data_IF_701574474211
#
_entry.id   IF_701574474211
#
_cell.length_a   1.000
_cell.length_b   1.000
_cell.length_c   1.000
_cell.angle_alpha   90.00
_cell.angle_beta   90.00
_cell.angle_gamma   90.00
#
_symmetry.space_group_name_H-M   'P 1'
#
loop_
_entity.id
_entity.type
_entity.pdbx_description
1 polymer ?
#
# COMPACT_ATOMS: atom_id res chain seq x y z
N UNK A 1 18.73 -10.10 -36.06
CA UNK A 1 19.33 -8.53 -35.25
C UNK A 1 19.15 -8.84 -34.13
N UNK A 2 20.06 -8.72 -33.33
CA UNK A 2 19.94 -9.07 -31.83
C UNK A 2 19.07 -8.11 -31.13
N UNK A 3 17.97 -8.66 -30.86
CA UNK A 3 17.04 -7.76 -30.01
C UNK A 3 17.88 -6.86 -29.06
N UNK A 4 17.74 -5.65 -28.99
CA UNK A 4 18.94 -5.26 -27.75
C UNK A 4 17.56 -4.56 -26.29
N UNK A 5 17.85 -5.85 -25.30
CA UNK A 5 16.81 -6.33 -24.29
C UNK A 5 16.41 -4.51 -23.69
N UNK A 6 14.92 -4.43 -23.44
CA UNK A 6 14.49 -3.17 -23.04
C UNK A 6 15.00 -2.84 -21.56
N UNK A 7 15.46 -2.72 -20.88
CA UNK A 7 15.35 -3.03 -19.54
C UNK A 7 15.06 -1.42 -19.02
N UNK A 8 14.22 -0.58 -19.44
CA UNK A 8 13.16 0.47 -18.86
C UNK A 8 11.73 -0.48 -19.31
N UNK A 9 11.18 -1.13 -19.87
CA UNK A 9 9.77 -1.50 -20.34
C UNK A 9 10.20 -2.77 -19.41
N UNK A 10 10.83 -3.84 -18.91
CA UNK A 10 10.82 -4.71 -18.16
C UNK A 10 11.04 -4.03 -17.16
N UNK A 11 11.57 -3.00 -16.41
CA UNK A 11 11.18 -2.40 -15.23
C UNK A 11 9.76 -1.58 -15.26
N UNK A 12 8.92 -1.15 -16.02
CA UNK A 12 7.84 -1.03 -16.25
C UNK A 12 7.12 -2.28 -15.63
N UNK A 13 7.09 -3.23 -16.27
CA UNK A 13 6.55 -4.95 -16.60
C UNK A 13 6.96 -5.19 -15.10
N UNK A 14 8.08 -5.16 -14.17
CA UNK A 14 7.65 -5.74 -13.14
C UNK A 14 7.13 -5.11 -12.01
N UNK A 15 7.32 -3.27 -12.10
CA UNK A 15 6.12 -2.80 -11.54
C UNK A 15 4.92 -2.92 -11.15
N UNK A 16 4.47 -3.53 -12.80
CA UNK A 16 2.87 -3.53 -13.01
C UNK A 16 2.77 -5.17 -12.18
N UNK A 17 3.57 -5.99 -12.33
CA UNK A 17 3.20 -6.92 -11.49
C UNK A 17 3.00 -7.01 -9.83
N UNK A 18 4.42 -6.28 -9.59
CA UNK A 18 4.50 -5.98 -7.73
C UNK A 18 3.40 -5.05 -7.45
N UNK A 19 2.68 -4.52 -8.27
CA UNK A 19 1.54 -3.37 -7.76
C UNK A 19 0.20 -4.32 -8.06
N UNK A 20 -0.04 -5.31 -8.82
CA UNK A 20 -1.02 -6.53 -8.72
C UNK A 20 -0.83 -7.09 -7.69
N UNK A 21 0.42 -7.78 -6.76
CA UNK A 21 0.61 -7.91 -6.11
C UNK A 21 -0.07 -7.67 -4.52
N UNK A 22 -0.35 -6.11 -4.63
CA UNK A 22 -1.04 -5.45 -3.50
C UNK A 22 -2.58 -5.90 -3.28
N UNK A 23 -3.24 -6.49 -4.17
CA UNK A 23 -4.46 -6.81 -4.52
C UNK A 23 -5.25 -8.13 -3.98
N UNK A 24 -3.76 -8.75 -4.06
CA UNK A 24 -3.76 -10.20 -3.75
C UNK A 24 -3.22 -10.63 -2.41
N UNK A 25 -3.59 -11.81 -1.73
CA UNK A 25 -3.18 -12.42 -0.64
C UNK A 25 -1.67 -12.98 -0.97
N UNK A 26 -0.83 -13.32 -0.19
CA UNK A 26 0.52 -13.85 -0.40
C UNK A 26 0.50 -15.07 -1.61
N UNK A 27 -0.85 -16.18 -0.90
CA UNK A 27 -1.30 -17.57 -1.90
C UNK A 27 -1.61 -17.17 -3.40
N UNK A 28 -2.19 -15.90 -3.31
CA UNK A 28 -2.59 -15.52 -4.71
C UNK A 28 -1.96 -14.59 -5.88
N UNK A 29 -0.79 -14.23 -5.06
CA UNK A 29 0.32 -13.71 -6.00
C UNK A 29 0.78 -14.02 -7.13
N UNK A 30 1.35 -13.71 -8.33
CA UNK A 30 1.22 -14.49 -9.32
C UNK A 30 2.78 -15.24 -9.00
N UNK A 31 2.56 -16.36 -9.27
CA UNK A 31 3.72 -17.23 -9.33
C UNK A 31 4.58 -17.62 -10.85
N UNK A 32 5.99 -18.09 -10.71
CA UNK A 32 6.45 -17.80 -11.35
C UNK A 32 6.04 -18.22 -13.00
N UNK A 33 5.20 -19.12 -13.02
CA UNK A 33 4.20 -19.60 -14.02
C UNK A 33 3.43 -18.54 -14.70
N UNK A 34 2.73 -17.92 -13.47
CA UNK A 34 1.46 -17.03 -14.41
C UNK A 34 2.23 -15.67 -14.46
N UNK A 35 3.62 -15.32 -13.93
CA UNK A 35 4.48 -14.41 -14.64
C UNK A 35 4.89 -14.91 -15.83
N UNK A 36 5.51 -16.03 -16.54
CA UNK A 36 5.87 -16.30 -17.67
C UNK A 36 4.43 -16.34 -18.40
N UNK A 37 3.37 -16.46 -18.32
CA UNK A 37 2.26 -16.52 -19.39
C UNK A 37 1.81 -15.09 -19.24
N UNK A 38 1.86 -14.19 -18.54
CA UNK A 38 1.86 -12.26 -18.56
C UNK A 38 3.09 -12.38 -19.50
N UNK A 39 4.14 -12.49 -19.41
CA UNK A 39 5.33 -11.93 -20.08
C UNK A 39 5.00 -12.52 -21.62
N UNK A 40 4.98 -13.42 -21.97
CA UNK A 40 4.46 -14.06 -23.24
C UNK A 40 3.24 -13.30 -24.12
N UNK A 41 2.34 -12.33 -23.41
CA UNK A 41 1.02 -12.00 -23.86
C UNK A 41 1.60 -10.24 -24.38
N UNK A 42 3.01 -9.98 -24.01
CA UNK A 42 4.00 -8.62 -23.95
C UNK A 42 3.83 -8.39 -25.88
N UNK A 43 3.63 -7.37 -26.19
CA UNK A 43 4.17 -7.11 -27.58
C UNK A 43 5.44 -8.13 -27.75
N UNK A 44 5.73 -8.37 -28.41
CA UNK A 44 7.17 -9.06 -28.97
C UNK A 44 8.34 -8.11 -29.32
N UNK A 45 7.54 -6.51 -29.90
CA UNK A 45 8.20 -5.29 -29.95
C UNK A 45 9.07 -5.19 -28.94
N UNK A 46 8.64 -5.20 -27.65
CA UNK A 46 8.91 -4.34 -25.86
C UNK A 46 10.63 -5.29 -25.80
N UNK A 47 11.03 -6.10 -26.43
CA UNK A 47 12.16 -6.61 -25.84
C UNK A 47 12.50 -6.96 -24.92
N UNK A 48 12.02 -7.61 -23.77
CA UNK A 48 11.92 -7.91 -22.42
C UNK A 48 12.84 -8.68 -21.47
N UNK A 49 13.30 -8.17 -20.41
CA UNK A 49 14.24 -8.75 -20.13
C UNK A 49 13.97 -9.89 -19.11
N UNK A 50 12.63 -10.50 -19.29
CA UNK A 50 12.07 -12.10 -18.67
C UNK A 50 13.01 -12.59 -17.15
N UNK A 51 14.68 -12.75 -17.53
CA UNK A 51 15.40 -12.67 -16.45
C UNK A 51 15.54 -11.80 -15.51
N UNK A 52 15.90 -10.54 -15.73
CA UNK A 52 15.69 -9.56 -14.70
C UNK A 52 14.46 -9.51 -14.34
N UNK A 53 13.05 -9.32 -14.82
CA UNK A 53 12.32 -9.28 -14.60
C UNK A 53 11.35 -10.33 -13.30
N UNK A 54 12.24 -11.40 -13.67
CA UNK A 54 11.99 -12.27 -12.56
C UNK A 54 12.88 -12.62 -11.61
N UNK A 55 14.03 -11.69 -11.49
CA UNK A 55 15.05 -11.26 -10.48
C UNK A 55 14.47 -10.43 -9.77
N UNK A 56 14.12 -9.24 -10.34
CA UNK A 56 13.94 -8.12 -9.44
C UNK A 56 12.37 -8.32 -8.43
N UNK A 57 11.16 -9.26 -9.40
CA UNK A 57 10.37 -9.20 -8.63
C UNK A 57 10.32 -10.31 -7.67
N UNK A 58 11.27 -11.06 -8.17
CA UNK A 58 11.61 -12.58 -6.64
C UNK A 58 12.02 -11.63 -5.39
N UNK A 59 13.11 -11.01 -5.60
CA UNK A 59 14.00 -10.41 -5.48
C UNK A 59 13.17 -9.37 -3.79
N UNK A 60 12.41 -8.81 -4.38
CA UNK A 60 11.22 -7.77 -3.95
C UNK A 60 10.23 -8.43 -2.90
N UNK A 61 9.58 -9.40 -3.53
CA UNK A 61 8.99 -10.06 -2.49
C UNK A 61 9.64 -11.20 -1.14
N UNK A 62 10.87 -11.67 -1.54
CA UNK A 62 11.07 -12.31 -0.83
C UNK A 62 11.88 -11.36 0.42
N UNK A 63 12.45 -10.32 0.30
CA UNK A 63 12.93 -9.07 1.21
C UNK A 63 12.03 -7.76 1.57
N UNK A 64 10.24 -7.79 0.93
CA UNK A 64 9.53 -7.03 0.94
C UNK A 64 9.77 -6.41 2.93
N UNK A 65 9.38 -7.35 3.46
CA UNK A 65 9.19 -6.41 4.64
C UNK A 65 10.17 -5.88 5.44
N UNK A 66 11.89 -6.08 5.43
CA UNK A 66 13.02 -5.20 5.25
C UNK A 66 13.00 -4.20 4.00
N UNK A 67 12.57 -4.20 3.19
CA UNK A 67 12.56 -3.37 2.33
C UNK A 67 11.49 -1.83 2.95
N UNK A 68 10.02 -2.78 3.26
CA UNK A 68 9.24 -1.53 3.62
C UNK A 68 9.73 -1.28 4.97
N UNK A 69 10.29 -1.54 5.48
CA UNK A 69 11.04 -1.34 7.41
C UNK A 69 11.90 -0.80 6.81
N UNK A 70 12.96 -0.81 6.23
CA UNK A 70 14.19 0.19 5.63
C UNK A 70 13.66 1.63 5.24
N UNK A 71 12.57 1.30 3.87
CA UNK A 71 12.38 2.66 3.33
C UNK A 71 11.39 3.49 4.38
N UNK A 72 10.57 3.00 5.16
CA UNK A 72 9.41 3.57 6.16
C UNK A 72 10.38 4.35 7.28
N UNK A 73 11.62 4.54 7.28
CA UNK A 73 12.81 5.54 8.04
C UNK A 73 12.85 6.67 7.37
N UNK A 74 12.47 6.58 5.93
CA UNK A 74 12.71 7.90 5.42
C UNK A 74 11.39 8.56 5.06
N UNK A 75 10.15 8.21 5.05
CA UNK A 75 8.97 8.80 5.27
C UNK A 75 8.52 9.47 6.39
N UNK A 76 9.20 10.82 5.82
CA UNK A 76 8.94 11.94 7.29
C UNK A 76 7.45 12.36 7.66
N UNK A 77 6.46 12.45 7.27
CA UNK A 77 5.36 12.60 7.54
C UNK A 77 4.43 11.32 6.87
N UNK A 78 4.30 10.60 6.23
CA UNK A 78 3.20 9.45 6.25
C UNK A 78 3.51 7.95 6.96
N UNK A 79 2.80 7.33 6.92
CA UNK A 79 3.59 6.13 7.01
C UNK A 79 3.15 5.14 5.77
N UNK A 80 3.76 3.78 5.57
CA UNK A 80 3.99 3.08 4.51
C UNK A 80 2.58 2.71 4.05
N UNK A 81 1.33 2.33 4.84
CA UNK A 81 0.07 2.15 4.41
C UNK A 81 -0.84 3.70 3.97
N UNK A 82 -0.21 4.77 4.23
CA UNK A 82 -0.81 5.99 3.62
C UNK A 82 -0.35 6.40 2.45
N UNK A 83 0.87 5.73 2.13
CA UNK A 83 1.15 5.64 0.43
C UNK A 83 0.18 5.18 -0.66
N UNK A 84 -0.04 5.66 -1.81
CA UNK A 84 -0.38 4.83 -2.66
C UNK A 84 0.01 3.67 -3.27
N UNK A 85 -0.76 2.53 -3.63
CA UNK A 85 -0.15 1.03 -3.87
C UNK A 85 0.93 1.36 -5.19
N UNK A 86 0.77 2.39 -5.91
CA UNK A 86 1.69 2.59 -6.88
C UNK A 86 2.84 2.92 -6.38
N UNK A 87 3.05 4.49 -5.87
CA UNK A 87 3.56 4.66 -5.01
C UNK A 87 4.68 3.45 -3.74
N UNK A 88 3.88 2.95 -3.37
CA UNK A 88 5.02 1.59 -2.36
C UNK A 88 5.31 0.62 -3.52
N UNK A 89 4.35 -0.05 -4.50
CA UNK A 89 5.20 -0.58 -5.81
C UNK A 89 6.77 0.43 -6.55
N UNK A 90 6.59 1.14 -6.40
CA UNK A 90 7.81 1.91 -7.89
C UNK A 90 8.84 2.29 -6.46
N UNK A 91 8.35 2.23 -4.93
CA UNK A 91 9.27 2.36 -4.23
C UNK A 91 10.10 1.20 -3.45
N UNK A 92 9.29 -0.27 -3.38
CA UNK A 92 10.00 -1.05 -2.93
C UNK A 92 10.88 -1.84 -4.32
N UNK A 93 10.39 -1.52 -5.93
CA UNK A 93 10.76 -2.06 -6.70
C UNK A 93 12.61 -1.13 -6.98
N UNK A 94 12.63 -0.01 -6.72
CA UNK A 94 13.86 1.05 -6.53
C UNK A 94 14.75 0.40 -5.57
N UNK A 95 13.68 -0.08 -4.06
CA UNK A 95 14.70 -0.29 -3.26
C UNK A 95 15.32 -1.88 -3.38
N UNK A 96 15.01 -2.80 -3.77
CA UNK A 96 15.20 -4.22 -4.21
C UNK A 96 16.26 -3.82 -5.15
N UNK A 97 16.50 -3.09 -5.99
CA UNK A 97 17.38 -2.54 -7.10
C UNK A 97 18.58 -1.40 -6.79
N UNK A 98 18.45 -0.80 -5.40
CA UNK A 98 19.24 -0.10 -5.12
C UNK A 98 20.12 -0.64 -3.51
N UNK A 99 19.44 -1.82 -3.39
CA UNK A 99 19.89 -2.27 -1.53
C UNK A 99 19.89 -3.84 -1.95
N UNK A 100 19.85 -4.40 -3.20
CA UNK A 100 19.59 -6.25 -3.18
C UNK A 100 20.82 -6.15 -4.66
N UNK A 101 20.30 -5.92 -5.95
CA UNK A 101 20.75 -6.22 -7.30
C UNK A 101 21.78 -5.40 -7.50
N UNK A 102 23.31 -6.24 -7.27
CA UNK A 102 24.63 -5.39 -7.34
C UNK A 102 25.04 -5.10 -9.27
N UNK A 103 24.12 -6.02 -9.97
CA UNK A 103 23.80 -5.47 -11.66
C UNK A 103 23.32 -4.29 -11.93
N UNK A 104 22.49 -3.61 -11.20
CA UNK A 104 21.60 -2.04 -11.37
C UNK A 104 22.55 -1.11 -10.71
N UNK A 105 23.29 -0.23 -11.52
CA UNK A 105 23.88 0.75 -10.84
C UNK A 105 22.94 1.88 -10.30
N UNK A 106 23.20 2.80 -9.23
CA UNK A 106 22.30 3.21 -8.28
C UNK A 106 21.71 4.15 -8.76
N UNK A 107 22.41 5.10 -9.57
CA UNK A 107 21.79 6.63 -10.41
C UNK A 107 21.05 6.04 -10.88
N UNK A 108 20.92 4.97 -11.68
CA UNK A 108 20.09 4.40 -12.88
C UNK A 108 18.97 3.92 -12.25
N UNK A 109 18.62 3.36 -11.04
CA UNK A 109 17.86 2.65 -10.60
C UNK A 109 16.91 3.98 -9.75
N UNK A 110 17.72 5.02 -9.16
CA UNK A 110 16.83 6.29 -8.62
C UNK A 110 16.40 6.86 -9.59
N UNK A 111 17.06 7.02 -11.03
CA UNK A 111 16.57 8.37 -12.15
C UNK A 111 15.66 7.18 -12.57
N UNK A 112 15.05 6.28 -13.19
CA UNK A 112 14.24 5.46 -13.56
C UNK A 112 13.10 5.09 -12.58
N UNK A 113 13.08 5.33 -11.35
CA UNK A 113 12.38 5.41 -10.37
C UNK A 113 11.31 6.47 -10.58
N UNK A 114 12.09 7.97 -10.70
CA UNK A 114 11.66 8.84 -11.10
C UNK A 114 10.73 9.01 -12.62
N UNK A 115 11.13 7.88 -13.67
CA UNK A 115 10.45 7.72 -14.72
C UNK A 115 9.37 7.05 -14.41
N UNK A 116 9.00 6.12 -13.82
CA UNK A 116 7.87 5.12 -12.99
C UNK A 116 7.16 6.31 -12.71
N UNK A 117 7.58 7.08 -11.29
CA UNK A 117 6.84 8.13 -10.73
C UNK A 117 5.80 9.18 -11.82
N UNK A 118 6.60 9.41 -12.93
CA UNK A 118 5.64 10.60 -14.02
C UNK A 118 5.06 9.66 -14.72
N UNK A 119 4.86 8.39 -14.91
CA UNK A 119 4.41 7.54 -16.21
C UNK A 119 3.14 7.20 -15.25
N UNK A 120 3.16 6.94 -14.03
CA UNK A 120 1.91 6.21 -13.44
C UNK A 120 1.31 6.83 -11.58
N UNK A 121 2.34 7.94 -11.80
CA UNK A 121 1.85 8.47 -10.53
C UNK A 121 1.59 10.15 -10.65
N UNK A 122 1.54 10.89 -9.23
CA UNK A 122 1.36 12.67 -9.49
C UNK A 122 2.58 13.13 -9.42
N UNK A 123 2.77 14.75 -9.78
CA UNK A 123 3.96 15.62 -9.91
C UNK A 123 4.41 15.43 -8.36
N UNK A 124 3.51 15.31 -7.06
CA UNK A 124 3.99 15.78 -5.86
C UNK A 124 5.25 14.27 -5.41
N UNK A 125 4.23 13.20 -6.03
CA UNK A 125 4.97 11.76 -5.44
C UNK A 125 6.70 11.62 -6.64
N UNK A 126 6.49 12.69 -7.72
CA UNK A 126 8.17 12.53 -8.24
C UNK A 126 8.84 13.05 -7.32
N UNK A 127 8.63 14.41 -6.25
CA UNK A 127 9.51 15.00 -5.71
C UNK A 127 9.38 14.18 -4.44
N UNK A 128 8.58 13.83 -3.94
CA UNK A 128 8.62 12.79 -2.64
C UNK A 128 9.47 11.45 -2.68
N UNK A 129 9.29 10.63 -4.20
CA UNK A 129 9.97 9.42 -4.47
C UNK A 129 11.47 9.64 -4.21
N UNK A 130 11.64 10.40 -5.02
CA UNK A 130 13.17 11.12 -5.39
C UNK A 130 14.24 11.32 -4.16
N UNK A 131 13.39 12.30 -2.52
CA UNK A 131 13.66 12.51 -1.90
C UNK A 131 13.71 11.50 -0.71
N UNK A 132 12.80 10.45 -1.12
CA UNK A 132 13.23 8.90 -0.37
C UNK A 132 14.04 8.17 -0.80
N UNK A 133 14.23 8.05 -1.98
CA UNK A 133 15.28 6.89 -2.66
C UNK A 133 16.99 7.54 -2.58
N UNK A 134 16.56 9.33 -2.15
CA UNK A 134 17.74 9.99 -2.15
C UNK A 134 18.20 9.57 -0.62
N UNK A 135 17.52 9.49 0.37
CA UNK A 135 18.13 9.12 1.51
C UNK A 135 18.18 7.47 2.11
N UNK A 136 17.30 6.83 1.20
CA UNK A 136 17.98 5.33 1.45
C UNK A 136 19.09 5.03 0.37
N UNK A 137 19.46 5.81 -0.46
CA UNK A 137 20.73 5.63 -0.87
C UNK A 137 21.70 5.86 0.00
N UNK A 138 22.27 7.37 0.85
CA UNK A 138 22.91 7.39 1.48
C UNK A 138 22.63 6.75 2.65
N UNK A 139 21.93 5.61 3.27
CA UNK A 139 21.79 4.86 4.22
C UNK A 139 21.74 3.65 3.77
N UNK A 140 22.24 3.17 3.06
CA UNK A 140 22.26 1.70 2.50
C UNK A 140 23.10 0.83 3.37
N UNK A 141 24.26 1.49 3.55
CA UNK A 141 25.38 0.58 4.44
C UNK A 141 24.31 -0.24 6.10
N UNK A 142 22.97 0.69 6.18
CA UNK A 142 22.42 0.19 7.44
C UNK A 142 21.33 -0.52 6.74
N UNK A 143 21.30 -0.97 5.73
CA UNK A 143 20.41 -2.28 5.15
C UNK A 143 20.74 -3.45 5.46
N UNK A 144 19.89 -4.33 6.43
CA UNK A 144 20.45 -5.48 6.63
C UNK A 144 19.57 -6.51 5.98
N UNK A 145 19.57 -7.72 5.23
CA UNK A 145 18.76 -8.80 5.69
C UNK A 145 18.46 -9.26 6.86
N UNK A 146 17.67 -10.22 7.22
CA UNK A 146 17.40 -10.93 8.13
C UNK A 146 17.83 -12.28 8.33
N UNK A 147 18.47 -12.73 7.13
CA UNK A 147 19.64 -14.58 6.68
C UNK A 147 21.12 -13.41 7.61
N UNK A 148 21.09 -12.61 7.53
CA UNK A 148 22.95 -12.04 7.86
C UNK A 148 22.39 -11.88 9.32
N UNK A 149 21.39 -11.39 9.98
CA UNK A 149 20.99 -11.25 11.32
C UNK A 149 21.84 -12.35 12.62
N UNK A 150 22.54 -12.00 13.26
CA UNK A 150 23.37 -13.19 14.21
C UNK A 150 22.48 -14.21 14.99
N UNK A 151 21.98 -15.46 15.07
CA UNK A 151 21.45 -16.33 15.58
C UNK A 151 21.67 -15.90 16.60
N UNK A 152 21.98 -15.75 17.78
CA UNK A 152 22.46 -15.36 19.14
C UNK A 152 21.64 -14.31 19.54
N UNK A 153 20.30 -14.38 19.76
CA UNK A 153 19.05 -13.38 21.06
C UNK A 153 18.15 -13.68 20.60
N UNK A 154 17.97 -14.97 21.79
CA UNK A 154 16.37 -15.16 21.87
C UNK A 154 15.80 -14.25 22.82
N UNK A 155 14.36 -13.95 21.86
CA UNK A 155 13.35 -13.04 22.87
C UNK A 155 12.33 -14.03 23.64
N UNK A 156 12.69 -13.87 25.09
CA UNK A 156 12.16 -13.95 25.64
C UNK A 156 11.53 -12.76 27.08
N UNK A 157 10.82 -11.91 26.21
CA UNK A 157 10.50 -10.92 26.57
C UNK A 157 8.84 -10.67 26.23
N UNK A 158 7.66 -11.05 26.65
CA UNK A 158 6.39 -10.98 26.71
C UNK A 158 6.57 -9.81 27.04
N UNK A 159 6.85 -8.51 27.22
CA UNK A 159 6.28 -7.29 27.50
C UNK A 159 5.11 -6.64 26.43
N UNK A 160 4.17 -6.16 27.82
CA UNK A 160 2.65 -5.69 27.23
C UNK A 160 2.69 -4.54 26.72
N UNK A 161 2.07 -4.07 25.31
CA UNK A 161 1.89 -3.14 24.71
C UNK A 161 1.28 -2.14 26.32
N UNK A 162 1.59 -0.95 26.63
CA UNK A 162 0.97 -0.06 27.52
C UNK A 162 -0.13 0.27 26.96
N UNK A 163 -1.66 0.50 27.42
CA UNK A 163 -2.67 1.05 27.43
C UNK A 163 -2.81 2.37 27.04
N UNK A 164 -3.51 2.97 25.61
CA UNK A 164 -3.32 4.49 25.59
C UNK A 164 -4.17 5.04 26.55
N UNK A 165 -3.80 6.24 26.75
CA UNK A 165 -4.86 7.26 27.80
C UNK A 165 -6.33 7.87 27.33
N UNK A 166 -7.19 6.99 27.19
CA UNK A 166 -8.23 7.61 27.66
C UNK A 166 -9.30 6.93 28.48
N UNK A 167 -10.21 7.67 28.82
CA UNK A 167 -11.64 7.54 29.62
C UNK A 167 -11.38 7.49 31.22
N UNK A 168 -10.34 8.48 31.63
CA UNK A 168 -10.45 8.91 33.24
C UNK A 168 -11.29 9.60 33.71
N UNK A 169 -12.68 8.98 33.43
CA UNK A 169 -14.32 9.88 33.85
C UNK A 169 -15.06 8.74 33.82
N UNK A 170 -15.57 8.38 35.06
CA UNK A 170 -15.14 8.75 36.48
C UNK A 170 -16.28 7.74 37.19
N UNK A 171 -15.74 7.01 38.72
CA UNK A 171 -16.59 6.67 39.42
C UNK A 171 -17.07 7.09 40.71
N UNK A 172 -18.34 7.13 41.21
CA UNK A 172 -18.99 7.65 42.36
C UNK A 172 -19.62 6.65 42.31
N UNK A 173 -19.68 5.91 43.38
CA UNK A 173 -20.67 5.12 44.39
C UNK A 173 -22.02 5.77 44.49
N UNK A 174 -23.11 5.12 44.43
CA UNK A 174 -23.89 4.45 45.84
C UNK A 174 -25.38 4.04 45.67
N UNK A 175 -25.65 3.19 46.67
CA UNK A 175 -25.92 2.06 46.82
C UNK A 175 -27.55 2.19 47.05
N UNK A 176 -28.87 1.00 47.03
CA UNK A 176 -29.96 0.51 47.61
C UNK A 176 -30.84 2.27 47.57
N UNK A 177 -32.02 1.57 47.82
CA UNK A 177 -33.45 2.29 47.85
C UNK A 177 -34.84 1.64 47.30
N UNK A 178 -35.00 0.96 47.88
CA UNK A 178 -36.55 0.60 48.21
C UNK A 178 -37.81 1.18 47.19
N UNK A 179 -38.71 0.51 46.77
CA UNK A 179 -40.43 1.06 46.95
C UNK A 179 -40.94 1.36 45.86
N UNK A 180 -42.39 0.46 45.44
CA UNK A 180 -43.75 0.86 45.54
C UNK A 180 -44.21 1.53 43.97
N UNK A 181 -44.75 1.21 43.19
CA UNK A 181 -46.56 1.72 42.98
C UNK A 181 -46.80 2.99 42.36
N UNK A 182 -47.21 2.25 41.00
CA UNK A 182 -49.01 2.45 40.22
C UNK A 182 -49.28 3.54 39.72
N UNK A 183 -50.35 3.56 38.67
CA UNK A 183 -51.52 4.47 38.26
C UNK A 183 -50.56 4.94 37.00
N UNK A 184 -50.56 4.71 35.52
CA UNK A 184 -52.39 5.22 35.20
C UNK A 184 -51.10 6.63 34.38
N UNK A 185 -51.73 6.89 32.92
CA UNK A 185 -52.35 5.72 31.87
C UNK A 185 -52.80 6.89 30.44
N UNK A 186 -53.45 6.69 29.56
CA UNK A 186 -53.58 7.55 27.97
C UNK A 186 -52.42 7.36 27.38
N UNK A 187 -52.63 7.13 25.94
CA UNK A 187 -52.39 7.78 24.58
C UNK A 187 -53.51 8.28 24.56
N UNK A 188 -53.57 9.23 23.63
CA UNK A 188 -54.22 9.11 22.21
C UNK A 188 -53.80 9.80 20.95
N UNK A 189 -54.15 9.21 20.07
CA UNK A 189 -55.04 9.80 18.86
C UNK A 189 -53.78 10.83 17.95
N UNK A 190 -53.10 10.43 16.62
CA UNK A 190 -53.96 10.09 15.46
C UNK A 190 -54.29 11.66 14.93
N UNK A 191 -54.00 12.06 13.77
CA UNK A 191 -54.73 13.35 12.94
C UNK A 191 -54.43 13.00 11.77
N UNK A 192 -55.89 12.84 11.32
CA UNK A 192 -56.15 12.47 9.38
C UNK A 192 -55.51 13.61 8.63
N UNK A 193 -55.47 13.28 7.61
CA UNK A 193 -55.72 14.40 6.11
C UNK A 193 -55.95 15.60 6.09
N UNK A 194 -55.41 16.18 5.12
CA UNK A 194 -56.21 16.92 3.88
C UNK A 194 -54.99 17.02 2.52
N UNK A 195 -55.32 16.09 1.61
CA UNK A 195 -57.03 16.79 0.68
C UNK A 195 -56.08 17.57 -0.36
N UNK A 196 -55.04 17.57 -1.48
CA UNK A 196 -56.26 17.37 -2.43
C UNK A 196 -56.15 18.60 -3.09
N UNK A 197 -55.40 18.96 -4.71
CA UNK A 197 -55.78 19.51 -6.13
C UNK A 197 -54.15 19.18 -6.47
N UNK A 198 -53.76 18.61 -7.98
CA UNK A 198 -54.89 18.21 -8.83
C UNK A 198 -55.08 20.35 -9.81
N UNK A 199 -54.67 20.42 -11.04
CA UNK A 199 -53.36 20.21 -11.21
C UNK A 199 -52.76 21.15 -12.27
N UNK A 200 -52.27 21.37 -13.83
CA UNK A 200 -52.49 20.65 -14.68
C UNK A 200 -51.25 20.36 -15.90
N UNK A 201 -50.75 19.43 -16.44
CA UNK A 201 -49.98 19.41 -17.77
C UNK A 201 -51.03 20.06 -18.58
N UNK A 202 -51.08 20.53 -19.65
CA UNK A 202 -50.26 20.29 -20.85
C UNK A 202 -49.55 21.23 -22.03
N UNK A 203 -48.82 21.09 -22.58
CA UNK A 203 -48.15 21.10 -24.33
C UNK A 203 -46.92 21.75 -24.28
N UNK A 204 -46.13 21.06 -24.44
CA UNK A 204 -45.73 21.15 -26.59
C UNK A 204 -46.08 22.34 -26.87
N UNK A 205 -44.71 22.75 -28.07
CA UNK A 205 -44.67 23.40 -29.17
C UNK A 205 -43.48 24.23 -28.60
N UNK A 206 -42.52 24.09 -30.06
CA UNK A 206 -41.95 22.95 -30.80
C UNK A 206 -40.55 22.83 -31.31
#
# INVERSE_FOLDING_TARGET
>A
MENKVNRRHSRMMAMEILYSDTFHSVQEALSDERIGEFLTISDPKDALDDAYIKQVVESTRAHKKELEAFLSRFLKQWTWERLSRINQSILLLAGAELLILKDVPEKVALNEAIVLAKHYSDEDSNRFINAVLDQALKNKESFQLEEDRPKGEQENSLEECPPTPQEAVGASENNEGEDQAARESKAPEVFESSTIEQAEDPKTDQ
#
